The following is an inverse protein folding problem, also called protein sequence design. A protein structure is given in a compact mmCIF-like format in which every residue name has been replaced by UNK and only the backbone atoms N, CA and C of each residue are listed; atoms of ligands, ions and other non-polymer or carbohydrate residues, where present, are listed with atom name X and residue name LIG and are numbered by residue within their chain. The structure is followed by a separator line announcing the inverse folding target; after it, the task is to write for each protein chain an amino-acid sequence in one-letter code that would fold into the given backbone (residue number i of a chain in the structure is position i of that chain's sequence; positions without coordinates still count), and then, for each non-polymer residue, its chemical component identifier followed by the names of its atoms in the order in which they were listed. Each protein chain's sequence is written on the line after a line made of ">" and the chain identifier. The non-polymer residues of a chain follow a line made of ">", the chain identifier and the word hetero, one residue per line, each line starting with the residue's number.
data_IF_009915722016
#
_entry.id   IF_009915722016
#
_cell.length_a   1.000
_cell.length_b   1.000
_cell.length_c   1.000
_cell.angle_alpha   90.00
_cell.angle_beta   90.00
_cell.angle_gamma   90.00
#
_symmetry.space_group_name_H-M   'P 1'
#
loop_
_entity.id
_entity.type
_entity.pdbx_description
1 polymer ?
#
# COMPACT_ATOMS: atom_id res chain seq x y z
N UNK A 1 1.46 9.13 11.09
CA UNK A 1 0.67 10.08 10.66
C UNK A 1 -0.43 9.40 9.47
N UNK A 2 -1.58 9.86 9.71
CA UNK A 2 -2.81 8.96 9.21
C UNK A 2 -2.57 10.24 7.48
N UNK A 3 -3.08 8.64 7.20
CA UNK A 3 -3.66 9.17 5.76
C UNK A 3 -4.89 9.53 5.13
N UNK A 4 -5.73 10.74 4.93
CA UNK A 4 -7.08 11.34 4.49
C UNK A 4 -7.73 10.79 3.51
N UNK A 5 -8.23 11.23 2.67
CA UNK A 5 -9.32 10.43 1.69
C UNK A 5 -8.20 9.46 0.92
N UNK A 6 -7.05 9.90 0.95
CA UNK A 6 -6.27 9.04 0.17
C UNK A 6 -5.73 8.84 -1.26
N UNK A 7 -6.33 10.31 -1.86
CA UNK A 7 -6.37 10.06 -3.07
C UNK A 7 -4.79 10.60 -3.70
N UNK A 8 -4.20 11.26 -3.05
CA UNK A 8 -2.64 12.06 -3.17
C UNK A 8 -2.03 11.33 -2.97
N UNK A 9 -1.79 10.68 -1.96
CA UNK A 9 -0.69 9.50 -2.04
C UNK A 9 -0.73 8.41 -2.63
N UNK A 10 0.91 8.35 -2.81
CA UNK A 10 0.79 6.87 -3.50
C UNK A 10 1.26 5.56 -2.43
N UNK A 11 0.31 4.29 -2.87
CA UNK A 11 0.25 3.26 -2.19
C UNK A 11 1.30 2.17 -1.96
N UNK A 12 2.21 2.72 -2.52
CA UNK A 12 3.38 1.57 -3.02
C UNK A 12 4.53 2.76 -2.28
N UNK A 13 4.52 3.72 -2.32
CA UNK A 13 5.97 4.25 -2.35
C UNK A 13 5.81 5.70 -1.28
N UNK A 14 4.81 6.23 -0.73
CA UNK A 14 5.04 6.92 -0.03
C UNK A 14 4.89 6.80 1.59
N UNK A 15 4.84 7.26 2.65
CA UNK A 15 5.22 6.66 3.59
C UNK A 15 4.06 6.77 5.02
N UNK A 16 3.10 6.27 4.16
CA UNK A 16 1.50 6.47 4.67
C UNK A 16 1.28 5.37 5.69
N UNK A 17 1.59 3.99 6.21
CA UNK A 17 1.42 3.41 7.15
C UNK A 17 2.43 3.13 8.38
N UNK A 18 2.19 3.83 9.54
CA UNK A 18 2.91 3.73 10.30
C UNK A 18 4.15 4.75 10.15
N UNK A 19 4.11 5.98 9.29
CA UNK A 19 5.07 6.41 9.06
C UNK A 19 6.01 5.72 7.98
N UNK A 20 6.32 4.88 7.10
CA UNK A 20 6.69 3.91 6.63
C UNK A 20 5.79 3.81 5.00
N UNK A 21 6.06 3.49 4.00
CA UNK A 21 6.00 3.45 2.36
C UNK A 21 5.21 1.24 2.73
N UNK A 22 4.55 0.67 1.92
CA UNK A 22 4.80 -0.46 1.52
C UNK A 22 5.91 -0.95 1.17
N UNK A 23 6.67 -0.08 0.22
CA UNK A 23 8.25 -0.72 -0.05
C UNK A 23 9.07 -1.00 0.82
N UNK A 24 9.07 -0.23 2.10
CA UNK A 24 10.39 -0.09 3.48
C UNK A 24 9.12 -1.57 4.21
N UNK A 25 7.88 -2.24 3.70
CA UNK A 25 7.37 -2.47 5.14
C UNK A 25 7.83 -4.17 4.39
N UNK A 26 7.44 -4.24 2.98
CA UNK A 26 7.29 -5.61 2.39
C UNK A 26 7.82 -5.90 1.05
N UNK A 27 9.50 -5.69 0.75
CA UNK A 27 9.83 -5.48 0.23
C UNK A 27 9.86 -6.40 -1.30
N UNK A 28 9.73 -7.72 -0.87
CA UNK A 28 9.94 -9.08 -1.91
C UNK A 28 8.48 -8.81 -2.36
N UNK A 29 7.56 -8.69 -1.55
CA UNK A 29 5.76 -8.16 -2.63
C UNK A 29 6.15 -6.78 -3.01
N UNK A 30 6.65 -5.73 -3.09
CA UNK A 30 6.68 -4.80 -3.72
C UNK A 30 7.62 -5.10 -4.93
N UNK A 31 8.76 -6.36 -5.12
CA UNK A 31 9.32 -6.48 -6.22
C UNK A 31 8.56 -7.78 -7.00
N UNK A 32 8.23 -8.18 -6.02
CA UNK A 32 6.53 -9.27 -7.17
C UNK A 32 5.32 -8.59 -7.84
N UNK A 33 5.09 -7.70 -7.46
CA UNK A 33 3.94 -6.46 -8.28
C UNK A 33 4.34 -5.76 -9.43
N UNK A 34 4.10 -6.10 -10.52
CA UNK A 34 4.42 -5.04 -11.72
C UNK A 34 3.71 -4.11 -12.29
N UNK A 35 3.06 -3.88 -11.80
CA UNK A 35 1.82 -2.89 -11.55
C UNK A 35 1.53 -1.52 -10.65
N UNK A 36 2.27 -0.67 -9.97
CA UNK A 36 2.76 0.23 -8.96
C UNK A 36 2.22 1.70 -8.40
N UNK A 37 1.63 2.09 -9.79
CA UNK A 37 0.81 3.35 -10.26
C UNK A 37 -0.75 3.22 -9.55
N UNK A 38 -1.15 3.43 -8.18
CA UNK A 38 -2.07 3.63 -7.50
C UNK A 38 -1.79 4.51 -6.28
N UNK A 39 -3.28 5.59 -6.26
CA UNK A 39 -3.45 6.22 -4.81
C UNK A 39 -3.67 5.34 -3.38
N UNK A 40 -3.56 5.56 -2.38
CA UNK A 40 -3.95 4.29 -0.99
C UNK A 40 -5.37 4.27 -1.45
N UNK A 41 -6.03 5.22 -1.81
CA UNK A 41 -7.71 4.76 -1.96
C UNK A 41 -7.96 3.96 -3.00
N UNK A 42 -7.41 3.82 -4.07
CA UNK A 42 -7.38 2.60 -5.28
C UNK A 42 -6.52 1.21 -4.53
N UNK A 43 -6.04 1.73 -3.57
CA UNK A 43 -5.20 0.85 -2.99
C UNK A 43 -6.02 -0.32 -2.27
N UNK A 44 -6.59 0.44 -1.41
CA UNK A 44 -7.61 -0.19 -0.71
C UNK A 44 -8.88 -0.65 -1.27
N UNK A 45 -9.35 -0.14 -1.36
CA UNK A 45 -10.28 -0.60 -2.54
C UNK A 45 -10.33 -2.38 -3.10
N UNK A 46 -11.02 -3.30 -2.99
CA UNK A 46 -11.48 -4.35 -3.23
C UNK A 46 -10.00 -5.25 -3.65
N UNK A 47 -8.89 -4.91 -2.53
CA UNK A 47 -7.83 -5.31 -2.96
C UNK A 47 -6.94 -5.74 -4.49
N UNK A 48 -7.74 -5.19 -5.42
CA UNK A 48 -7.29 -4.96 -6.87
C UNK A 48 -6.05 -5.01 -7.47
N UNK A 49 -4.82 -4.97 -6.47
CA UNK A 49 -3.70 -4.41 -7.03
C UNK A 49 -2.90 -6.31 -6.62
N UNK A 50 -3.87 -7.49 -5.99
CA UNK A 50 -3.06 -8.31 -5.79
C UNK A 50 -3.30 -8.86 -7.21
N UNK A 51 -3.70 -8.64 -8.52
CA UNK A 51 -3.94 -9.42 -9.09
C UNK A 51 -2.84 -8.92 -10.77
N UNK A 52 -1.94 -7.83 -10.01
CA UNK A 52 -0.56 -7.52 -10.48
C UNK A 52 0.87 -8.04 -10.07
N UNK A 53 0.31 -8.82 -8.82
CA UNK A 53 1.68 -9.80 -8.29
C UNK A 53 2.00 -10.58 -9.61
N UNK A 54 2.75 -10.44 -10.45
CA UNK A 54 3.41 -11.18 -11.94
C UNK A 54 4.52 -11.74 -11.63
N UNK A 55 5.56 -11.56 -10.21
CA UNK A 55 6.85 -12.21 -9.49
C UNK A 55 6.34 -13.67 -8.94
N UNK A 56 7.52 -14.59 -8.81
CA UNK A 56 7.64 -15.67 -8.39
C UNK A 56 6.82 -15.34 -6.96
N UNK A 57 5.80 -16.31 -6.32
CA UNK A 57 4.73 -16.48 -4.91
C UNK A 57 5.94 -16.66 -4.41
N UNK A 58 6.71 -16.71 -4.03
CA UNK A 58 7.76 -17.37 -2.55
C UNK A 58 7.09 -17.14 -1.34
N UNK A 59 7.74 -17.93 -0.28
CA UNK A 59 7.24 -17.68 0.49
C UNK A 59 7.65 -16.21 1.41
N UNK A 60 8.59 -15.66 1.01
CA UNK A 60 8.39 -14.49 1.65
C UNK A 60 8.21 -13.47 0.95
N UNK A 61 7.45 -13.88 -0.51
CA UNK A 61 6.46 -13.11 -0.90
C UNK A 61 5.01 -12.91 -0.33
N UNK A 62 4.49 -14.14 0.16
CA UNK A 62 3.46 -14.61 0.73
C UNK A 62 3.47 -14.05 2.25
N UNK A 63 4.47 -14.05 3.19
CA UNK A 63 4.41 -13.11 3.93
C UNK A 63 4.32 -12.30 4.41
N UNK A 64 5.06 -11.19 3.08
CA UNK A 64 5.27 -10.20 3.06
C UNK A 64 3.61 -9.23 2.66
N UNK A 65 2.99 -10.01 2.12
CA UNK A 65 1.42 -9.95 1.49
C UNK A 65 0.77 -10.48 2.73
N UNK A 66 0.71 -11.45 3.92
CA UNK A 66 -0.13 -11.45 4.81
C UNK A 66 0.25 -9.93 5.88
N UNK A 67 1.76 -9.89 5.92
CA UNK A 67 1.71 -8.32 6.82
C UNK A 67 1.09 -7.24 6.16
N UNK A 68 1.30 -7.06 5.07
CA UNK A 68 0.36 -6.08 4.44
C UNK A 68 -1.47 -6.41 4.42
N UNK A 69 -1.18 -7.56 4.34
CA UNK A 69 -3.03 -7.56 4.70
C UNK A 69 -3.61 -7.53 5.71
N UNK A 70 -2.90 -7.57 7.00
CA UNK A 70 -3.63 -7.52 7.87
C UNK A 70 -3.56 -5.81 8.36
N UNK A 71 -2.25 -5.40 7.71
CA UNK A 71 -1.89 -3.76 8.12
C UNK A 71 -3.38 -2.97 7.41
N UNK A 72 -3.82 -3.31 6.29
CA UNK A 72 -4.57 -2.61 5.71
C UNK A 72 -6.58 -2.98 6.20
N UNK A 73 -6.22 -4.06 7.26
CA UNK A 73 -7.72 -4.43 7.60
C UNK A 73 -7.87 -3.28 8.97
N UNK A 74 -7.02 -2.65 9.58
CA UNK A 74 -6.93 -1.66 10.63
C UNK A 74 -7.08 0.05 9.89
N UNK A 75 -6.75 0.03 8.75
CA UNK A 75 -7.22 1.80 7.94
C UNK A 75 -8.14 1.79 7.56
N UNK A 76 -8.63 2.76 8.68
CA UNK A 76 -9.54 3.83 7.84
C UNK A 76 -9.41 5.28 7.10
N UNK A 77 -10.18 5.29 5.62
CA UNK A 77 -10.01 6.25 5.02
C UNK A 77 -10.72 7.83 5.54
N UNK A 78 -10.47 8.93 5.56
CA UNK A 78 -11.65 9.61 5.75
C UNK A 78 -12.10 10.95 4.34
N UNK A 79 -12.83 10.59 3.83
CA UNK A 79 -13.43 10.95 2.93
C UNK A 79 -13.69 12.45 2.84
N UNK A 80 -13.38 13.30 4.26
CA UNK A 80 -13.89 14.54 4.45
C UNK A 80 -12.96 15.20 4.84
N UNK A 81 -11.39 14.48 4.49
CA UNK A 81 -10.03 14.69 4.91
C UNK A 81 -9.17 14.92 3.90
N UNK A 82 -8.88 15.91 2.82
CA UNK A 82 -8.23 16.10 1.81
C UNK A 82 -6.28 15.66 2.59
N UNK A 83 -5.73 14.52 1.57
CA UNK A 83 -4.34 13.92 1.63
C UNK A 83 -3.24 15.02 2.29
N UNK A 84 -3.26 15.67 3.02
CA UNK A 84 -2.21 16.42 3.49
C UNK A 84 -0.42 16.14 2.84
N UNK A 85 0.05 16.49 1.53
CA UNK A 85 1.53 16.42 1.27
C UNK A 85 2.14 16.30 2.03
N UNK A 86 3.05 15.16 2.07
CA UNK A 86 4.45 14.97 2.82
C UNK A 86 5.58 14.95 1.66
N UNK A 87 6.26 15.89 2.08
CA UNK A 87 7.76 16.03 1.44
C UNK A 87 8.37 14.98 1.49
N UNK A 88 8.88 14.23 0.41
CA UNK A 88 9.65 13.15 -0.07
C UNK A 88 10.92 13.69 0.22
#
# INVERSE_FOLDING_TARGET
>A
MQVGDGKLTLFWNDRWIDGRSIAEIAPCLNQAVGRKRRNVYEGLQDRRWVKYITGALTVQVLLDYLNIWERMRSITLDDSVQDKKQMR
#
